data_IF_254173353759
#
_entry.id   IF_254173353759
#
_cell.length_a   1.000
_cell.length_b   1.000
_cell.length_c   1.000
_cell.angle_alpha   90.00
_cell.angle_beta   90.00
_cell.angle_gamma   90.00
#
_symmetry.space_group_name_H-M   'P 1'
#
loop_
_entity.id
_entity.type
_entity.pdbx_description
1 polymer ?
#
# COMPACT_ATOMS: atom_id res chain seq x y z
N UNK A 1 35.34 3.53 -17.80
CA UNK A 1 34.38 4.05 -17.33
C UNK A 1 33.36 3.24 -16.65
N UNK A 2 32.91 3.95 -15.41
CA UNK A 2 32.89 3.43 -14.23
C UNK A 2 31.13 3.65 -14.80
N UNK A 3 30.35 2.65 -15.33
CA UNK A 3 28.99 2.49 -15.73
C UNK A 3 27.90 3.27 -14.07
N UNK A 4 28.06 4.39 -14.30
CA UNK A 4 27.20 4.89 -13.25
C UNK A 4 25.43 5.30 -14.17
N UNK A 5 24.91 5.02 -13.33
CA UNK A 5 23.15 5.23 -14.06
C UNK A 5 23.04 6.71 -13.97
N UNK A 6 22.62 7.12 -15.04
CA UNK A 6 22.58 8.81 -14.96
C UNK A 6 21.27 9.13 -14.29
N UNK A 7 20.75 9.15 -13.41
CA UNK A 7 19.57 9.15 -12.85
C UNK A 7 19.53 10.14 -11.35
N UNK A 8 18.39 10.76 -11.33
CA UNK A 8 18.51 11.28 -10.00
C UNK A 8 17.18 11.02 -9.30
N UNK A 9 17.22 10.44 -7.50
CA UNK A 9 16.66 9.74 -6.86
C UNK A 9 15.93 11.23 -6.23
N UNK A 10 14.51 11.05 -5.79
CA UNK A 10 13.88 11.90 -5.14
C UNK A 10 13.12 11.20 -4.24
N UNK A 11 13.46 11.57 -3.08
CA UNK A 11 12.79 10.98 -1.63
C UNK A 11 12.35 11.99 -0.83
N UNK A 12 10.82 11.25 -0.22
CA UNK A 12 10.00 12.17 0.88
C UNK A 12 10.64 11.83 2.15
N UNK A 13 10.96 12.44 2.83
CA UNK A 13 10.91 12.94 4.27
C UNK A 13 10.22 13.50 5.16
N UNK A 14 9.47 13.01 6.20
CA UNK A 14 8.92 13.90 7.40
C UNK A 14 9.46 13.76 8.30
N UNK A 15 8.29 14.92 8.87
CA UNK A 15 8.89 15.30 10.45
C UNK A 15 7.48 15.13 11.25
N UNK A 16 6.62 13.64 11.12
CA UNK A 16 5.65 13.28 12.47
C UNK A 16 6.99 12.32 13.14
N UNK A 17 7.11 12.05 14.39
CA UNK A 17 7.24 11.07 14.83
C UNK A 17 6.07 9.98 15.05
N UNK A 18 6.75 8.93 14.68
CA UNK A 18 6.26 7.33 14.78
C UNK A 18 7.01 6.51 15.15
N UNK A 19 6.36 5.21 15.53
CA UNK A 19 7.28 4.03 16.01
C UNK A 19 7.95 3.60 14.25
N UNK A 20 9.12 3.41 14.48
CA UNK A 20 9.81 2.64 13.23
C UNK A 20 10.30 1.66 13.79
N UNK A 21 9.28 0.53 12.91
CA UNK A 21 9.21 -1.19 13.53
C UNK A 21 10.48 -1.48 12.83
N UNK A 22 11.22 -2.72 13.11
CA UNK A 22 12.39 -3.21 12.78
C UNK A 22 12.11 -4.02 11.04
N UNK A 23 13.30 -4.02 10.60
CA UNK A 23 12.83 -4.42 9.01
C UNK A 23 12.51 -6.22 9.69
N UNK A 24 11.57 -6.67 8.51
CA UNK A 24 11.53 -7.96 8.86
C UNK A 24 12.25 -9.08 9.53
N UNK A 25 12.11 -10.06 9.96
CA UNK A 25 12.80 -11.31 10.43
C UNK A 25 13.81 -12.01 9.10
N UNK A 26 15.34 -12.37 9.93
CA UNK A 26 15.94 -12.25 8.47
C UNK A 26 15.71 -13.50 7.81
N UNK A 27 14.71 -14.36 7.81
CA UNK A 27 14.26 -15.11 6.87
C UNK A 27 13.74 -14.65 5.48
N UNK A 28 12.82 -13.12 6.13
CA UNK A 28 12.28 -12.27 5.23
C UNK A 28 13.05 -11.07 4.63
N UNK A 29 14.41 -10.94 5.43
CA UNK A 29 14.94 -9.72 4.59
C UNK A 29 15.04 -9.46 3.49
N UNK A 30 15.36 -10.39 2.48
CA UNK A 30 16.09 -10.09 1.26
C UNK A 30 14.85 -9.79 0.93
N UNK A 31 13.57 -10.40 1.08
CA UNK A 31 12.59 -10.32 0.04
C UNK A 31 11.81 -8.48 0.11
N UNK A 32 11.82 -7.99 1.86
CA UNK A 32 11.89 -6.77 2.28
C UNK A 32 12.64 -5.84 0.79
N UNK A 33 14.28 -6.26 1.19
CA UNK A 33 14.66 -5.30 0.55
C UNK A 33 14.81 -5.14 -0.74
N UNK A 34 14.40 -6.31 -1.59
CA UNK A 34 14.22 -6.15 -2.72
C UNK A 34 12.67 -5.32 -2.94
N UNK A 35 11.85 -5.34 -1.88
CA UNK A 35 10.31 -4.90 -2.27
C UNK A 35 10.57 -3.51 -1.77
N UNK A 36 11.36 -3.28 -1.18
CA UNK A 36 11.97 -1.92 -0.62
C UNK A 36 12.05 -1.13 -1.94
N UNK A 37 13.45 -1.93 -2.72
CA UNK A 37 13.72 -1.12 -3.98
C UNK A 37 13.18 -1.35 -5.15
N UNK A 38 11.85 -2.12 -5.72
CA UNK A 38 11.22 -2.18 -6.35
C UNK A 38 9.88 -1.64 -6.40
N UNK A 39 9.12 -1.03 -4.98
CA UNK A 39 8.18 -0.42 -4.69
C UNK A 39 7.42 -0.62 -3.72
N UNK A 40 7.31 -1.80 -3.44
CA UNK A 40 6.63 -2.02 -2.36
C UNK A 40 6.71 -3.41 -1.59
N UNK A 41 6.29 -3.65 -0.46
CA UNK A 41 6.73 -5.36 0.46
C UNK A 41 5.26 -5.34 0.85
N UNK A 42 5.11 -6.81 1.83
CA UNK A 42 3.61 -6.85 2.67
C UNK A 42 4.42 -6.26 4.05
N UNK A 43 3.97 -5.44 4.98
CA UNK A 43 4.62 -4.75 5.55
C UNK A 43 4.12 -5.66 7.07
N UNK A 44 2.58 -5.89 7.26
CA UNK A 44 2.21 -6.53 8.31
C UNK A 44 1.36 -7.84 7.53
N UNK A 45 1.21 -8.83 8.13
CA UNK A 45 -0.11 -10.27 7.46
C UNK A 45 -1.42 -9.73 8.60
N UNK A 46 -2.18 -10.27 8.62
CA UNK A 46 -3.16 -9.67 9.31
C UNK A 46 -3.24 -11.23 10.37
N UNK A 47 -2.56 -12.24 10.53
CA UNK A 47 -2.61 -13.06 11.18
C UNK A 47 -1.41 -12.52 12.25
N UNK A 48 -0.36 -11.30 12.20
CA UNK A 48 0.33 -10.96 13.33
C UNK A 48 -0.28 -10.01 13.86
N UNK A 49 -1.97 -9.73 14.29
CA UNK A 49 -2.24 -9.31 14.95
C UNK A 49 -3.20 -9.82 15.89
N UNK A 50 -2.72 -9.47 17.17
CA UNK A 50 -2.93 -10.08 18.63
C UNK A 50 -4.19 -10.09 19.10
N UNK A 51 -5.12 -11.00 19.08
CA UNK A 51 -6.59 -11.11 19.36
C UNK A 51 -7.66 -11.16 18.23
N UNK A 52 -7.05 -10.86 17.38
CA UNK A 52 -7.70 -11.52 16.06
C UNK A 52 -8.98 -12.38 15.97
N UNK A 53 -10.06 -12.00 15.54
CA UNK A 53 -11.47 -12.67 15.43
C UNK A 53 -11.55 -12.83 13.90
N UNK A 54 -10.47 -13.88 13.10
CA UNK A 54 -10.46 -14.15 11.84
C UNK A 54 -11.14 -15.41 11.81
N UNK A 55 -11.88 -15.75 10.82
CA UNK A 55 -12.72 -16.85 10.81
C UNK A 55 -12.29 -17.94 9.49
N UNK A 56 -12.49 -18.69 9.81
CA UNK A 56 -11.91 -19.64 8.22
C UNK A 56 -12.46 -18.63 7.21
N UNK A 57 -13.67 -18.19 7.24
CA UNK A 57 -14.67 -17.48 5.94
C UNK A 57 -14.23 -16.12 6.12
N UNK A 58 -14.05 -15.40 6.97
CA UNK A 58 -13.50 -13.94 7.14
C UNK A 58 -13.46 -13.48 5.76
N UNK A 59 -13.72 -12.30 4.73
CA UNK A 59 -13.14 -11.68 3.82
C UNK A 59 -12.13 -11.11 3.87
N UNK A 60 -11.20 -11.06 2.79
CA UNK A 60 -9.94 -10.68 2.69
C UNK A 60 -9.93 -9.66 2.16
N UNK A 61 -9.14 -8.44 2.38
CA UNK A 61 -8.94 -7.12 2.05
C UNK A 61 -6.98 -6.97 2.00
N UNK A 62 -6.61 -6.04 1.00
CA UNK A 62 -5.42 -5.68 0.98
C UNK A 62 -5.45 -4.29 1.47
N UNK A 63 -4.32 -3.57 2.20
CA UNK A 63 -4.71 -1.91 2.68
C UNK A 63 -2.92 -1.77 2.36
N UNK A 64 -2.80 -0.54 1.41
CA UNK A 64 -1.48 0.19 1.46
C UNK A 64 -1.40 1.67 1.55
N UNK A 65 0.18 1.59 2.23
CA UNK A 65 0.46 3.32 2.60
C UNK A 65 1.18 3.47 2.40
N UNK A 66 1.78 4.46 2.46
CA UNK A 66 3.06 5.49 2.52
C UNK A 66 3.20 6.46 3.09
N UNK A 67 4.93 6.29 3.79
CA UNK A 67 4.97 7.82 4.54
C UNK A 67 4.36 7.79 6.10
N UNK A 68 3.51 9.02 6.26
CA UNK A 68 3.12 9.20 7.86
C UNK A 68 1.66 8.49 7.72
N UNK A 69 0.89 8.41 6.54
CA UNK A 69 -0.39 7.68 6.68
C UNK A 69 -0.37 5.93 6.49
N UNK A 70 0.83 5.73 6.56
CA UNK A 70 1.35 4.30 7.02
C UNK A 70 0.58 4.17 8.49
N UNK A 71 0.84 4.73 9.65
CA UNK A 71 0.17 4.76 10.95
C UNK A 71 -1.05 4.77 11.00
N UNK A 72 -2.26 5.49 10.39
CA UNK A 72 -3.95 5.54 9.81
C UNK A 72 -4.10 3.59 9.16
N UNK A 73 -3.22 3.49 8.02
CA UNK A 73 -3.47 2.70 7.39
C UNK A 73 -3.36 1.11 8.33
N UNK A 74 -1.76 1.01 9.64
CA UNK A 74 -1.79 -0.29 10.34
C UNK A 74 -3.00 -0.21 11.78
N UNK A 75 -3.75 1.26 12.19
CA UNK A 75 -4.78 1.74 13.25
C UNK A 75 -6.05 0.94 11.90
N UNK A 76 -6.17 1.02 10.74
CA UNK A 76 -7.33 0.64 10.45
C UNK A 76 -7.20 -0.61 10.19
N UNK A 77 -6.26 -1.67 10.01
CA UNK A 77 -5.96 -2.83 10.11
C UNK A 77 -6.71 -3.59 11.10
N UNK A 78 -6.20 -2.68 12.26
CA UNK A 78 -6.54 -3.40 13.79
C UNK A 78 -7.37 -3.42 13.87
N UNK A 79 -8.45 -2.14 13.84
CA UNK A 79 -9.66 -2.02 13.84
C UNK A 79 -10.92 -3.14 13.11
N UNK A 80 -10.37 -3.33 11.41
CA UNK A 80 -11.10 -4.52 10.70
C UNK A 80 -11.11 -5.68 11.17
N UNK A 81 -9.79 -6.40 11.29
CA UNK A 81 -9.48 -7.33 11.89
C UNK A 81 -10.35 -7.57 13.69
N UNK A 82 -10.29 -7.15 14.84
CA UNK A 82 -10.79 -6.76 15.77
C UNK A 82 -12.17 -6.63 16.32
N UNK A 83 -12.30 -5.49 14.81
CA UNK A 83 -14.17 -5.58 15.77
C UNK A 83 -14.71 -5.67 14.37
N UNK A 84 -14.35 -5.99 12.97
CA UNK A 84 -15.14 -6.50 11.88
C UNK A 84 -14.91 -7.85 11.22
N UNK A 85 -13.69 -9.06 11.95
CA UNK A 85 -13.22 -9.69 11.76
C UNK A 85 -12.39 -9.80 10.35
N UNK A 86 -12.36 -8.85 9.81
CA UNK A 86 -11.93 -9.01 8.24
C UNK A 86 -10.54 -9.20 8.29
N UNK A 87 -9.57 -10.07 7.57
CA UNK A 87 -8.17 -10.89 7.24
C UNK A 87 -7.83 -9.21 5.96
N UNK A 88 -7.37 -8.34 7.14
CA UNK A 88 -6.68 -7.57 6.41
C UNK A 88 -5.53 -7.45 6.46
N UNK A 89 -4.68 -7.76 5.28
CA UNK A 89 -3.01 -7.24 5.22
C UNK A 89 -2.32 -5.43 4.67
N UNK A 90 -1.40 -5.29 5.27
CA UNK A 90 -1.01 -4.24 4.86
C UNK A 90 0.07 -4.30 4.55
N UNK A 91 0.59 -3.42 3.32
CA UNK A 91 1.35 -3.21 2.35
C UNK A 91 2.27 -1.90 2.24
N UNK A 92 3.73 -1.94 2.26
CA UNK A 92 4.46 -0.78 2.72
C UNK A 92 4.67 -0.46 1.17
N UNK A 93 4.37 0.63 0.58
CA UNK A 93 4.65 1.26 -0.76
C UNK A 93 5.59 2.11 -0.52
N UNK A 94 6.83 1.75 -1.13
CA UNK A 94 7.94 2.69 -1.14
C UNK A 94 8.12 3.39 -2.65
N UNK A 95 7.20 3.09 -3.94
CA UNK A 95 7.35 3.93 -4.95
C UNK A 95 6.49 3.12 -5.34
N UNK A 96 5.03 4.15 -6.05
CA UNK A 96 4.05 3.83 -6.50
C UNK A 96 4.48 4.28 -8.39
N UNK A 97 5.64 5.28 -8.48
CA UNK A 97 6.02 5.42 -9.53
C UNK A 97 7.13 4.36 -10.26
N UNK A 98 7.64 3.51 -9.94
CA UNK A 98 8.51 2.35 -9.84
C UNK A 98 8.06 1.55 -10.32
N UNK A 99 6.81 1.00 -9.43
CA UNK A 99 5.77 -0.28 -9.62
C UNK A 99 5.60 -0.08 -10.57
N UNK A 100 4.64 1.40 -11.35
CA UNK A 100 4.41 1.87 -13.21
C UNK A 100 5.15 1.14 -13.95
N UNK A 101 6.31 2.15 -13.74
CA UNK A 101 7.33 2.00 -14.54
C UNK A 101 7.67 0.55 -15.11
N UNK A 102 7.81 -0.36 -13.74
CA UNK A 102 8.14 -1.90 -14.40
C UNK A 102 7.52 -2.61 -14.51
N UNK A 103 5.99 -2.34 -14.23
CA UNK A 103 4.64 -2.94 -14.69
C UNK A 103 4.52 -2.56 -16.52
N UNK A 104 4.55 -1.59 -17.10
CA UNK A 104 5.13 -1.14 -18.55
C UNK A 104 6.12 -1.55 -19.25
N UNK A 105 7.09 -1.48 -18.70
CA UNK A 105 8.07 -2.57 -19.41
C UNK A 105 7.87 -3.79 -19.37
N UNK A 106 7.33 -4.64 -18.28
CA UNK A 106 7.12 -6.15 -18.12
C UNK A 106 5.86 -6.42 -19.76
N UNK A 107 5.09 -5.11 -19.60
CA UNK A 107 3.98 -5.78 -21.03
C UNK A 107 4.69 -5.27 -21.94
N UNK A 108 5.57 -4.15 -22.06
CA UNK A 108 5.87 -4.03 -23.57
C UNK A 108 7.46 -5.42 -23.48
N UNK A 109 7.71 -5.67 -22.64
CA UNK A 109 8.63 -7.16 -23.12
C UNK A 109 7.75 -8.47 -23.75
N UNK A 110 6.29 -8.36 -22.95
CA UNK A 110 5.40 -9.28 -22.89
C UNK A 110 5.47 -9.19 -24.80
N UNK A 111 4.96 -8.55 -25.17
CA UNK A 111 4.31 -8.27 -26.35
C UNK A 111 5.46 -8.51 -27.51
N UNK A 112 7.03 -8.53 -26.82
CA UNK A 112 7.81 -9.00 -27.82
C UNK A 112 8.27 -10.18 -27.29
N UNK A 113 7.43 -11.12 -26.89
CA UNK A 113 7.50 -12.57 -26.68
C UNK A 113 8.25 -13.00 -25.12
N UNK A 114 8.07 -12.00 -24.00
CA UNK A 114 8.90 -12.10 -23.36
C UNK A 114 7.67 -12.80 -21.62
N UNK A 115 7.99 -14.07 -21.11
CA UNK A 115 7.01 -14.34 -20.13
C UNK A 115 6.91 -13.72 -18.33
N UNK A 116 8.41 -12.60 -18.79
CA UNK A 116 8.92 -12.21 -17.18
C UNK A 116 8.02 -11.40 -16.73
N UNK A 117 7.30 -11.85 -15.50
CA UNK A 117 6.59 -10.63 -14.66
C UNK A 117 7.09 -9.73 -14.19
N UNK A 118 6.54 -8.41 -13.74
CA UNK A 118 6.80 -7.22 -13.18
C UNK A 118 6.30 -7.91 -11.45
N UNK A 119 7.31 -6.88 -10.50
CA UNK A 119 6.88 -7.00 -9.12
C UNK A 119 5.91 -6.82 -8.55
N UNK A 120 5.16 -5.67 -9.60
CA UNK A 120 3.34 -5.64 -9.44
C UNK A 120 2.88 -6.80 -9.35
N UNK A 121 3.09 -8.19 -10.66
CA UNK A 121 2.34 -9.11 -10.68
C UNK A 121 2.74 -10.41 -10.05
N UNK A 122 4.08 -10.06 -9.64
CA UNK A 122 4.59 -11.04 -8.76
C UNK A 122 3.98 -11.36 -7.41
N UNK A 123 3.18 -9.69 -6.93
CA UNK A 123 2.85 -9.48 -5.14
C UNK A 123 1.22 -8.85 -5.66
N UNK A 124 0.74 -7.76 -5.72
CA UNK A 124 -0.45 -6.81 -5.43
C UNK A 124 -1.15 -7.50 -6.39
N UNK A 125 -0.83 -8.50 -7.41
CA UNK A 125 -1.67 -8.66 -8.06
C UNK A 125 -2.25 -10.29 -8.27
N UNK A 126 -1.56 -11.27 -7.10
CA UNK A 126 -1.56 -12.47 -6.62
C UNK A 126 -2.09 -12.26 -4.94
N UNK A 127 -2.45 -11.04 -4.59
CA UNK A 127 -2.62 -10.79 -3.75
C UNK A 127 -4.50 -10.93 -3.30
N UNK A 128 -5.33 -11.54 -2.57
CA UNK A 128 -6.64 -11.69 -2.02
C UNK A 128 -7.47 -10.73 -1.98
N UNK A 129 -8.75 -10.84 -2.64
CA UNK A 129 -9.58 -9.18 -2.21
C UNK A 129 -9.39 -7.97 -2.49
N UNK A 130 -10.15 -7.30 -2.52
CA UNK A 130 -10.29 -5.58 -2.99
C UNK A 130 -8.95 -5.37 -2.37
N UNK A 131 -8.18 -3.79 -2.76
CA UNK A 131 -7.76 -3.62 -2.31
C UNK A 131 -7.64 -1.87 -1.58
N UNK A 132 -7.63 -1.17 -0.77
CA UNK A 132 -7.71 0.05 -0.41
C UNK A 132 -6.35 0.83 0.06
N UNK A 133 -6.03 2.06 -1.12
CA UNK A 133 -5.04 2.14 -0.75
C UNK A 133 -4.84 3.96 -0.57
N UNK A 134 -4.17 4.10 0.57
CA UNK A 134 -4.47 5.62 1.12
C UNK A 134 -3.40 6.56 1.13
N UNK A 135 -3.29 7.74 0.48
CA UNK A 135 -1.90 8.55 -0.14
C UNK A 135 -2.20 9.68 1.16
N UNK A 136 -0.82 10.78 1.76
CA UNK A 136 -0.92 11.61 2.12
C UNK A 136 -1.06 12.54 0.50
N UNK A 137 -0.66 11.98 -0.53
CA UNK A 137 -1.03 12.41 -2.12
C UNK A 137 -2.18 12.28 -2.31
N UNK A 138 -2.62 12.97 -3.82
CA UNK A 138 -3.82 12.85 -4.30
C UNK A 138 -3.86 11.29 -4.64
N UNK A 139 -4.74 11.12 -4.79
CA UNK A 139 -5.78 9.64 -4.85
C UNK A 139 -5.05 9.46 -6.37
N UNK A 140 -4.66 10.09 -7.04
CA UNK A 140 -3.87 9.89 -8.69
C UNK A 140 -2.52 9.02 -8.61
N UNK A 141 -2.04 9.28 -7.31
CA UNK A 141 -0.47 8.72 -6.58
C UNK A 141 -1.11 6.90 -6.73
N UNK A 142 -1.63 6.45 -6.19
CA UNK A 142 -1.87 4.74 -6.42
C UNK A 142 -2.63 4.59 -7.69
N UNK A 143 -3.54 5.56 -8.32
CA UNK A 143 -4.40 5.44 -9.68
C UNK A 143 -3.07 4.76 -10.52
N UNK A 144 -2.25 5.16 -10.04
CA UNK A 144 -0.87 4.85 -11.37
C UNK A 144 -1.30 3.32 -11.34
N UNK A 145 -1.61 2.56 -10.85
CA UNK A 145 -1.21 1.22 -10.55
C UNK A 145 -2.73 0.79 -11.00
N UNK A 146 -3.87 1.24 -11.14
CA UNK A 146 -4.88 1.07 -11.29
C UNK A 146 -5.32 0.24 -13.09
N UNK A 147 -3.95 0.18 -13.69
CA UNK A 147 -3.96 -0.44 -15.19
C UNK A 147 -4.05 -2.06 -14.62
N UNK A 148 -3.23 -2.42 -13.64
CA UNK A 148 -3.10 -3.62 -13.44
C UNK A 148 -4.11 -4.55 -11.87
N UNK A 149 -4.39 -3.45 -11.33
CA UNK A 149 -5.30 -3.63 -10.30
C UNK A 149 -6.75 -3.85 -10.62
N UNK A 150 -7.50 -2.90 -11.38
CA UNK A 150 -8.50 -2.93 -12.02
C UNK A 150 -9.39 -2.67 -11.06
N UNK A 151 -10.96 -2.74 -11.04
CA UNK A 151 -11.99 -2.72 -9.86
C UNK A 151 -11.45 -3.08 -8.89
N UNK A 152 -10.50 -3.60 -8.06
CA UNK A 152 -9.89 -4.10 -6.98
C UNK A 152 -9.19 -2.90 -5.76
N UNK A 153 -8.90 -2.26 -6.99
CA UNK A 153 -8.30 -0.85 -5.80
C UNK A 153 -9.34 0.05 -5.79
N UNK A 154 -9.12 0.52 -4.75
CA UNK A 154 -10.13 1.89 -4.47
C UNK A 154 -8.81 3.08 -3.36
N UNK A 155 -8.77 4.27 -4.11
CA UNK A 155 -7.54 5.37 -3.83
C UNK A 155 -8.00 6.03 -2.85
N UNK A 156 -7.81 6.49 -1.78
CA UNK A 156 -7.90 7.75 -1.07
C UNK A 156 -6.49 8.34 -1.10
N UNK A 157 -7.20 9.93 -1.17
CA UNK A 157 -5.58 10.83 -1.20
C UNK A 157 -6.20 12.13 -1.15
N UNK A 158 -5.27 13.12 -0.77
CA UNK A 158 -5.73 14.66 0.07
C UNK A 158 -6.11 15.54 -1.25
N UNK A 159 -6.88 14.94 -2.43
CA UNK A 159 -6.96 15.76 -3.19
C UNK A 159 -7.90 17.17 -2.80
N UNK A 160 -7.30 18.22 -3.65
CA UNK A 160 -7.72 19.48 -3.02
C UNK A 160 -6.65 20.50 -2.54
N UNK A 161 -7.07 21.84 -2.06
CA UNK A 161 -6.21 22.49 -1.59
C UNK A 161 -6.18 22.66 -0.32
N UNK A 162 -4.63 22.60 0.25
CA UNK A 162 -4.09 22.57 2.06
C UNK A 162 -4.98 23.97 2.68
N UNK A 163 -4.81 23.29 4.11
CA UNK A 163 -5.38 24.05 4.89
C UNK A 163 -4.63 24.29 5.99
N UNK A 164 -4.36 24.62 7.02
CA UNK A 164 -4.47 25.07 8.60
C UNK A 164 -5.14 24.52 9.33
N UNK A 165 -4.57 23.29 10.00
CA UNK A 165 -5.37 22.69 11.36
C UNK A 165 -4.18 21.50 11.43
N UNK A 166 -4.76 20.86 12.34
CA UNK A 166 -4.54 19.81 13.50
C UNK A 166 -3.73 18.57 12.30
N UNK A 167 -2.92 17.62 12.17
CA UNK A 167 -3.05 16.78 11.61
C UNK A 167 -3.91 15.61 11.58
N UNK A 168 -4.39 14.91 12.26
CA UNK A 168 -5.33 14.74 12.73
C UNK A 168 -7.32 15.30 12.20
N UNK A 169 -7.30 16.53 12.38
CA UNK A 169 -8.13 16.89 11.54
C UNK A 169 -7.92 17.16 10.06
N UNK A 170 -7.13 17.57 9.70
CA UNK A 170 -6.84 17.11 8.34
C UNK A 170 -6.86 15.95 7.44
N UNK A 171 -6.37 15.45 8.35
CA UNK A 171 -6.72 13.43 7.78
C UNK A 171 -8.08 12.81 7.37
N UNK A 172 -8.77 13.53 8.54
CA UNK A 172 -10.46 13.38 8.65
C UNK A 172 -10.54 14.23 7.71
N UNK A 173 -10.75 15.22 7.17
CA UNK A 173 -11.05 16.41 5.89
C UNK A 173 -11.00 15.83 4.63
N UNK A 174 -9.76 15.01 4.08
CA UNK A 174 -9.49 14.52 3.05
C UNK A 174 -9.96 13.00 3.04
N UNK A 175 -10.13 12.38 4.21
CA UNK A 175 -10.89 11.23 4.14
C UNK A 175 -9.50 9.85 4.14
N UNK A 176 -8.76 10.55 4.71
CA UNK A 176 -7.45 9.34 4.63
C UNK A 176 -6.59 9.28 5.99
N UNK A 177 -8.19 9.30 6.87
CA UNK A 177 -7.58 8.80 8.51
C UNK A 177 -8.07 7.85 8.76
N UNK A 178 -7.92 7.05 9.83
CA UNK A 178 -8.42 5.75 10.16
C UNK A 178 -9.38 4.84 9.67
N UNK A 179 -10.83 5.97 10.15
CA UNK A 179 -12.36 5.52 10.16
C UNK A 179 -12.35 5.66 8.50
N UNK A 180 -11.81 6.79 7.83
CA UNK A 180 -12.15 6.80 6.49
C UNK A 180 -11.64 5.45 5.58
N UNK A 181 -10.39 4.83 6.22
CA UNK A 181 -10.35 3.70 5.29
C UNK A 181 -11.21 2.49 5.94
N UNK A 182 -11.26 2.78 6.86
CA UNK A 182 -12.19 1.73 7.45
C UNK A 182 -13.23 1.19 6.56
N UNK A 183 -14.28 2.46 6.50
CA UNK A 183 -15.63 3.15 5.90
C UNK A 183 -15.17 2.20 4.61
N UNK A 184 -13.96 2.66 3.87
CA UNK A 184 -13.79 2.06 2.30
C UNK A 184 -13.65 1.08 2.32
N UNK A 185 -12.75 0.08 3.22
CA UNK A 185 -12.80 -1.13 3.34
C UNK A 185 -13.74 -2.09 3.44
N UNK A 186 -14.59 -1.62 4.03
CA UNK A 186 -16.26 -2.35 4.77
C UNK A 186 -16.79 -2.23 3.37
N UNK A 187 -16.99 -1.05 3.01
CA UNK A 187 -17.69 -0.92 1.75
C UNK A 187 -17.31 -2.25 0.97
N UNK A 188 -16.18 -2.37 0.37
CA UNK A 188 -15.68 -2.77 -0.36
C UNK A 188 -15.82 -4.34 -0.12
N UNK A 189 -15.61 -4.98 1.03
CA UNK A 189 -15.59 -6.40 1.43
C UNK A 189 -17.35 -6.57 1.50
N UNK A 190 -18.07 -5.49 1.68
CA UNK A 190 -19.89 -6.19 1.77
C UNK A 190 -20.33 -5.57 0.64
N UNK A 191 -19.55 -5.06 -0.24
CA UNK A 191 -20.40 -5.38 -1.97
C UNK A 191 -20.03 -6.54 -2.71
#
# INVERSE_FOLDING_TARGET
MLDGDNVIYYLTAQNEPYRMPPIASAAAADQTEEGVKRGCYLLRKAASVEGAKIKKNSPSLQLLGSGSIMAAVLEAQEVLIRDHGVRADVWSVTSYSELRREALAAESASRDGSEKQSWLEQTLCQSEGPIVAASDWMALVPDQLSRWLGTRLTSLGTDGFGMSDTREALRKHFGVDRDSIVRAALHRVGS
#
